data_IF_870729021190
#
_entry.id   IF_870729021190
#
_cell.length_a   1.000
_cell.length_b   1.000
_cell.length_c   1.000
_cell.angle_alpha   90.00
_cell.angle_beta   90.00
_cell.angle_gamma   90.00
#
_symmetry.space_group_name_H-M   'P 1'
#
loop_
_entity.id
_entity.type
_entity.pdbx_description
1 polymer ?
#
# COMPACT_ATOMS: atom_id res chain seq x y z
N UNK A 1 -9.10 -4.56 -28.11
CA UNK A 1 -7.58 -5.19 -27.46
C UNK A 1 -7.39 -4.06 -27.27
N UNK A 2 -7.60 -4.29 -25.47
CA UNK A 2 -6.53 -3.21 -24.40
C UNK A 2 -4.69 -3.27 -24.38
N UNK A 3 -4.47 -1.91 -25.12
CA UNK A 3 -2.93 -1.98 -24.66
C UNK A 3 -2.37 -2.11 -23.77
N UNK A 4 -1.58 -3.21 -23.30
CA UNK A 4 -0.81 -3.39 -22.06
C UNK A 4 -0.33 -1.68 -21.27
N UNK A 5 0.02 -0.89 -22.68
CA UNK A 5 0.33 0.35 -22.17
C UNK A 5 -1.20 1.55 -20.78
N UNK A 6 -2.27 1.11 -22.19
CA UNK A 6 -3.38 1.91 -21.21
C UNK A 6 -3.71 1.22 -19.97
N UNK A 7 -4.02 -0.30 -19.80
CA UNK A 7 -4.03 -1.46 -18.99
C UNK A 7 -2.78 -0.44 -17.39
N UNK A 8 -1.52 -0.78 -18.08
CA UNK A 8 -0.71 -0.01 -17.19
C UNK A 8 -1.01 1.47 -16.65
N UNK A 9 -1.50 2.50 -17.48
CA UNK A 9 -2.08 3.56 -16.83
C UNK A 9 -2.96 4.14 -16.28
N UNK A 10 -4.21 2.84 -16.44
CA UNK A 10 -5.66 3.05 -15.66
C UNK A 10 -4.63 2.46 -14.12
N UNK A 11 -4.07 1.26 -14.43
CA UNK A 11 -3.65 1.01 -12.87
C UNK A 11 -2.71 1.73 -12.05
N UNK A 12 -1.83 2.58 -12.37
CA UNK A 12 -1.33 3.53 -12.04
C UNK A 12 -2.10 4.64 -11.72
N UNK A 13 -3.57 5.25 -12.31
CA UNK A 13 -4.28 5.89 -11.62
C UNK A 13 -5.00 5.77 -10.64
N UNK A 14 -5.08 4.07 -10.76
CA UNK A 14 -6.09 3.59 -9.51
C UNK A 14 -5.35 3.86 -8.28
N UNK A 15 -4.19 3.35 -8.25
CA UNK A 15 -2.56 2.99 -7.05
C UNK A 15 -2.76 4.53 -6.79
N UNK A 16 -2.56 5.60 -7.20
CA UNK A 16 -2.34 6.80 -7.13
C UNK A 16 -3.60 7.09 -6.24
N UNK A 17 -4.41 6.94 -6.51
CA UNK A 17 -5.99 7.36 -5.52
C UNK A 17 -5.77 6.80 -4.52
N UNK A 18 -5.77 5.19 -4.33
CA UNK A 18 -5.29 4.63 -3.20
C UNK A 18 -4.38 5.04 -2.46
N UNK A 19 -3.03 4.80 -2.71
CA UNK A 19 -1.90 5.66 -2.39
C UNK A 19 -2.31 7.25 -1.42
N UNK A 20 -3.07 7.93 -2.35
CA UNK A 20 -3.42 9.74 -1.57
C UNK A 20 -4.26 8.93 -0.47
N UNK A 21 -5.49 8.40 -0.37
CA UNK A 21 -6.54 7.86 0.55
C UNK A 21 -5.60 7.54 1.78
N UNK A 22 -4.49 6.73 1.31
CA UNK A 22 -3.67 5.72 2.50
C UNK A 22 -3.15 6.90 3.38
N UNK A 23 -2.55 7.94 2.56
CA UNK A 23 -1.79 9.01 3.35
C UNK A 23 -2.56 9.77 4.37
N UNK A 24 -3.79 10.00 3.31
CA UNK A 24 -4.25 10.91 4.19
C UNK A 24 -5.54 9.95 5.42
N UNK A 25 -5.43 8.56 5.18
CA UNK A 25 -6.00 8.00 6.89
C UNK A 25 -5.05 7.85 7.71
N UNK A 26 -3.31 7.39 6.73
CA UNK A 26 -2.42 7.11 8.43
C UNK A 26 -1.96 8.69 8.76
N UNK A 27 -2.04 9.60 8.12
CA UNK A 27 -2.00 10.62 8.72
C UNK A 27 -2.84 11.31 10.07
N UNK A 28 -4.19 10.78 9.43
CA UNK A 28 -4.81 11.26 10.83
C UNK A 28 -5.03 10.15 11.77
N UNK A 29 -4.44 8.80 12.01
CA UNK A 29 -4.45 7.77 12.76
C UNK A 29 -3.10 8.60 13.86
N UNK A 30 -2.00 8.70 12.98
CA UNK A 30 -0.10 9.35 13.62
C UNK A 30 -0.84 10.57 14.14
N UNK A 31 -1.61 11.82 13.31
CA UNK A 31 -1.90 12.84 14.36
C UNK A 31 -3.19 12.44 15.93
N UNK A 32 -3.68 11.77 15.57
CA UNK A 32 -5.02 11.29 16.82
C UNK A 32 -3.96 10.80 17.91
N UNK A 33 -2.52 9.74 17.46
CA UNK A 33 -2.15 9.33 18.25
C UNK A 33 -0.87 10.15 18.67
N UNK A 34 -0.47 10.91 18.43
CA UNK A 34 0.32 12.18 18.97
C UNK A 34 -0.43 13.30 19.68
N UNK A 35 -1.48 13.39 19.63
CA UNK A 35 -3.14 14.03 19.93
C UNK A 35 -3.58 13.26 21.80
N UNK A 36 -3.24 11.72 21.61
CA UNK A 36 -4.11 11.52 22.03
C UNK A 36 -2.78 10.97 23.99
N UNK A 37 -3.40 10.68 25.03
CA UNK A 37 -2.63 10.78 26.17
C UNK A 37 -2.57 9.30 26.91
N UNK A 38 -1.97 8.67 27.67
CA UNK A 38 -2.26 7.20 27.64
C UNK A 38 -2.48 7.54 29.60
N UNK A 39 -3.50 6.00 29.93
CA UNK A 39 -4.39 6.59 31.27
C UNK A 39 -3.13 6.24 31.90
N UNK A 40 -1.92 6.60 32.04
CA UNK A 40 -1.43 7.08 33.29
C UNK A 40 -0.30 8.79 32.81
N UNK A 41 -1.36 9.18 31.78
CA UNK A 41 -0.63 10.89 32.16
C UNK A 41 0.10 11.47 30.66
N UNK A 42 1.10 9.95 30.14
CA UNK A 42 2.20 9.96 29.13
C UNK A 42 1.58 10.42 27.63
N UNK A 43 2.31 11.09 27.30
CA UNK A 43 2.18 10.97 25.82
C UNK A 43 1.99 10.06 24.56
N UNK A 44 0.87 9.49 23.90
CA UNK A 44 1.35 8.50 23.55
C UNK A 44 2.78 8.53 21.99
N UNK A 45 3.23 7.59 21.62
CA UNK A 45 4.01 7.49 20.91
C UNK A 45 3.12 7.56 19.66
N UNK A 46 3.23 7.70 18.30
CA UNK A 46 2.24 6.89 17.23
C UNK A 46 2.90 5.53 16.77
N UNK A 47 1.84 5.07 16.31
CA UNK A 47 2.33 2.77 15.99
C UNK A 47 3.02 3.63 15.13
N UNK A 48 4.42 2.16 14.91
CA UNK A 48 5.42 2.03 13.94
C UNK A 48 4.77 1.64 12.56
N UNK A 49 3.50 0.75 12.39
CA UNK A 49 2.70 0.37 11.23
C UNK A 49 2.03 1.77 10.44
N UNK A 50 1.79 2.46 11.41
CA UNK A 50 0.74 3.48 10.67
C UNK A 50 1.87 4.79 10.20
N UNK A 51 3.31 5.09 10.85
CA UNK A 51 4.09 5.72 10.22
C UNK A 51 4.94 5.34 8.71
N UNK A 52 5.22 4.08 8.98
CA UNK A 52 5.54 2.61 7.78
C UNK A 52 4.46 3.24 6.98
N UNK A 53 3.56 3.40 6.98
CA UNK A 53 2.37 3.15 6.00
C UNK A 53 2.42 4.33 5.37
N UNK A 54 2.56 5.52 5.88
CA UNK A 54 2.56 6.90 5.53
C UNK A 54 3.53 7.56 5.08
N UNK A 55 5.03 6.78 5.23
CA UNK A 55 6.13 6.97 4.08
C UNK A 55 5.91 6.25 3.01
N UNK A 56 5.76 5.35 3.14
CA UNK A 56 5.59 4.24 2.28
C UNK A 56 4.44 4.80 0.75
N UNK A 57 3.84 4.82 1.47
CA UNK A 57 2.36 5.40 0.43
C UNK A 57 3.13 7.01 0.20
N UNK A 58 3.86 7.58 0.78
CA UNK A 58 3.82 8.57 -0.04
C UNK A 58 5.33 8.48 -1.09
N UNK A 59 6.24 7.59 -0.83
CA UNK A 59 7.07 7.13 -1.75
C UNK A 59 6.16 6.59 -2.83
N UNK A 60 5.49 5.54 -2.51
CA UNK A 60 4.48 5.41 -3.94
C UNK A 60 3.85 6.56 -4.73
N UNK A 61 3.00 7.09 -3.75
CA UNK A 61 2.59 8.44 -5.05
C UNK A 61 3.83 9.09 -5.68
N UNK A 62 5.05 9.65 -5.61
CA UNK A 62 6.45 9.91 -6.46
C UNK A 62 6.97 8.83 -7.06
N UNK A 63 6.86 7.82 -6.78
CA UNK A 63 6.91 6.65 -8.21
C UNK A 63 6.31 6.26 -8.88
N UNK A 64 4.74 6.12 -8.82
CA UNK A 64 3.88 6.58 -9.55
C UNK A 64 3.69 7.45 -10.46
N UNK A 65 3.91 9.07 -10.08
CA UNK A 65 4.08 10.16 -10.99
C UNK A 65 5.44 9.82 -11.80
N UNK A 66 5.97 9.18 -11.25
CA UNK A 66 7.48 9.13 -12.09
C UNK A 66 7.18 8.16 -13.21
N UNK A 67 6.52 7.17 -13.00
CA UNK A 67 6.18 5.88 -13.92
C UNK A 67 5.37 6.58 -14.98
N UNK A 68 4.37 7.14 -14.40
CA UNK A 68 3.67 7.77 -15.78
C UNK A 68 4.21 8.83 -16.78
N UNK A 69 4.91 9.26 -16.02
CA UNK A 69 5.84 10.34 -16.90
C UNK A 69 6.76 9.21 -18.25
N UNK A 70 7.28 8.00 -17.52
CA UNK A 70 7.74 7.13 -18.09
C UNK A 70 7.13 6.38 -19.21
N UNK A 71 5.29 6.19 -18.85
CA UNK A 71 4.83 5.18 -19.75
C UNK A 71 4.38 6.39 -20.72
N UNK A 72 4.30 8.15 -20.74
CA UNK A 72 4.17 9.04 -21.69
C UNK A 72 5.31 8.87 -22.72
N UNK A 73 6.43 8.66 -22.14
CA UNK A 73 8.05 8.95 -22.97
C UNK A 73 8.47 7.58 -23.86
N UNK A 74 7.35 6.76 -23.37
CA UNK A 74 8.37 5.41 -23.84
C UNK A 74 9.34 4.51 -23.32
N UNK A 75 9.69 5.09 -21.72
CA UNK A 75 11.19 5.11 -21.28
C UNK A 75 11.11 4.05 -20.20
N UNK A 76 11.53 2.51 -20.43
CA UNK A 76 10.74 1.77 -19.54
C UNK A 76 11.56 1.70 -18.27
N UNK A 77 12.62 2.45 -18.08
CA UNK A 77 13.87 2.87 -17.10
C UNK A 77 12.97 3.69 -16.27
N UNK A 78 12.14 3.97 -16.60
CA UNK A 78 11.42 5.14 -15.64
C UNK A 78 10.23 4.43 -14.66
N UNK A 79 9.65 3.31 -15.18
CA UNK A 79 8.98 2.23 -14.48
C UNK A 79 9.16 1.47 -13.34
N UNK A 80 10.60 0.66 -13.54
CA UNK A 80 11.63 -0.17 -12.14
C UNK A 80 11.64 0.87 -10.89
N UNK A 81 11.69 2.24 -11.06
CA UNK A 81 11.55 2.61 -9.49
C UNK A 81 10.32 2.33 -8.95
N UNK A 82 9.32 2.46 -9.00
CA UNK A 82 7.70 2.29 -8.98
C UNK A 82 7.14 0.88 -8.90
N UNK A 83 7.70 0.12 -9.78
CA UNK A 83 7.96 -1.66 -9.32
C UNK A 83 8.47 -2.26 -8.14
N UNK A 84 9.52 -1.30 -8.07
CA UNK A 84 10.44 -1.92 -6.44
C UNK A 84 9.31 -1.21 -5.11
N UNK A 85 9.24 -0.19 -5.34
CA UNK A 85 8.31 0.55 -4.29
C UNK A 85 6.75 -0.10 -4.08
N UNK A 86 6.27 -0.72 -4.84
CA UNK A 86 4.67 -2.13 -4.93
C UNK A 86 5.05 -3.07 -4.21
N UNK A 87 6.75 -3.78 -4.64
CA UNK A 87 7.12 -5.10 -4.37
C UNK A 87 7.19 -4.72 -2.75
N UNK A 88 7.98 -3.76 -2.05
CA UNK A 88 8.02 -3.24 -0.32
C UNK A 88 6.88 -2.69 -0.27
N UNK A 89 5.87 -2.27 -0.64
CA UNK A 89 4.71 -2.36 0.23
C UNK A 89 3.83 -3.44 -0.12
N UNK A 90 3.88 -4.57 -0.89
CA UNK A 90 2.78 -5.62 -0.78
C UNK A 90 3.50 -6.51 0.43
N UNK A 91 5.14 -6.52 0.90
CA UNK A 91 6.09 -7.15 1.62
C UNK A 91 5.17 -6.71 3.23
N UNK A 92 5.67 -5.44 3.00
CA UNK A 92 5.36 -4.81 4.20
C UNK A 92 3.86 -5.05 4.71
N UNK A 93 2.67 -5.14 3.90
CA UNK A 93 1.63 -5.24 3.97
C UNK A 93 1.29 -6.86 4.28
N UNK A 94 2.06 -7.85 3.60
CA UNK A 94 1.83 -9.36 4.26
C UNK A 94 2.70 -8.95 5.65
N UNK A 95 3.52 -8.71 6.09
CA UNK A 95 4.38 -8.66 7.88
C UNK A 95 3.28 -8.09 8.19
N UNK A 96 2.61 -7.19 8.04
CA UNK A 96 1.82 -6.74 9.16
C UNK A 96 0.22 -7.35 9.07
N UNK A 97 -0.10 -8.22 8.08
CA UNK A 97 -1.34 -8.98 8.26
C UNK A 97 -0.81 -9.99 8.77
N UNK A 98 0.29 -10.80 9.02
CA UNK A 98 0.32 -12.06 9.48
C UNK A 98 0.71 -11.68 11.15
N UNK A 99 1.26 -10.82 11.07
CA UNK A 99 1.48 -10.17 12.55
C UNK A 99 0.13 -9.85 13.53
N UNK A 100 -0.84 -9.36 12.57
CA UNK A 100 -2.36 -8.95 13.32
C UNK A 100 -3.03 -10.18 12.94
N UNK A 101 -3.07 -11.47 12.25
CA UNK A 101 -3.31 -12.87 12.57
C UNK A 101 -2.72 -13.76 13.03
N UNK A 102 -1.85 -13.62 13.86
CA UNK A 102 -0.69 -14.39 14.97
C UNK A 102 -1.33 -13.92 16.27
N UNK A 103 -1.61 -12.82 16.48
CA UNK A 103 -2.20 -12.06 17.27
C UNK A 103 -3.42 -12.24 17.90
N UNK A 104 -4.20 -12.09 16.39
CA UNK A 104 -5.79 -12.55 16.96
C UNK A 104 -6.01 -14.17 17.15
N UNK A 105 -4.95 -14.90 16.35
CA UNK A 105 -5.23 -16.43 17.18
C UNK A 105 -4.73 -16.62 18.30
N UNK A 106 -3.84 -15.69 19.19
CA UNK A 106 -3.14 -15.34 20.48
C UNK A 106 -4.21 -15.10 21.16
N UNK A 107 -5.34 -14.60 21.32
CA UNK A 107 -6.02 -13.82 22.02
C UNK A 107 -7.79 -14.71 22.12
N UNK A 108 -8.01 -15.50 20.94
CA UNK A 108 -9.30 -16.50 21.56
C UNK A 108 -10.30 -15.56 21.72
N UNK A 109 -10.41 -14.56 21.93
CA UNK A 109 -11.61 -14.52 22.94
C UNK A 109 -12.45 -13.28 22.66
N UNK A 110 -12.16 -12.76 21.48
CA UNK A 110 -13.26 -11.47 21.61
C UNK A 110 -13.90 -11.95 19.61
N UNK A 111 -14.94 -12.35 19.94
CA UNK A 111 -15.57 -12.48 18.61
C UNK A 111 -16.46 -11.32 18.21
N UNK A 112 -15.92 -10.46 17.60
CA UNK A 112 -16.62 -9.61 16.86
C UNK A 112 -16.24 -9.45 15.32
N UNK A 113 -17.62 -9.85 14.66
CA UNK A 113 -17.45 -10.44 13.01
C UNK A 113 -16.15 -9.74 12.13
N UNK A 114 -15.90 -8.20 12.44
CA UNK A 114 -15.10 -7.69 11.82
C UNK A 114 -13.97 -8.44 11.25
N UNK A 115 -12.89 -9.72 12.01
CA UNK A 115 -12.23 -9.89 11.54
C UNK A 115 -11.91 -10.68 10.12
N UNK A 116 -13.20 -11.53 9.49
CA UNK A 116 -13.46 -11.95 8.31
C UNK A 116 -13.36 -10.75 7.66
N UNK A 117 -13.81 -9.55 7.49
CA UNK A 117 -14.14 -8.42 7.04
C UNK A 117 -12.12 -8.27 6.73
N UNK A 118 -11.93 -7.74 7.89
CA UNK A 118 -10.08 -7.47 7.99
C UNK A 118 -9.25 -7.98 7.13
N UNK A 119 -9.51 -9.77 7.44
CA UNK A 119 -9.27 -10.81 6.70
C UNK A 119 -8.99 -10.33 4.99
N UNK A 120 -10.35 -10.52 4.35
CA UNK A 120 -10.48 -10.43 3.48
C UNK A 120 -10.46 -9.24 2.38
N UNK A 121 -10.46 -8.10 2.99
CA UNK A 121 -10.02 -6.98 2.67
C UNK A 121 -8.23 -6.81 2.66
N UNK A 122 -7.52 -7.59 3.58
CA UNK A 122 -6.21 -7.28 3.48
C UNK A 122 -5.73 -8.86 2.50
N UNK A 123 -6.65 -9.54 2.29
CA UNK A 123 -6.50 -10.46 0.89
C UNK A 123 -6.74 -10.22 -0.37
N UNK A 124 -7.66 -9.37 -0.97
CA UNK A 124 -8.18 -8.86 -1.85
C UNK A 124 -7.08 -7.66 -2.31
N UNK A 125 -6.65 -6.97 -1.32
CA UNK A 125 -5.65 -5.66 -1.42
C UNK A 125 -4.45 -6.28 -2.08
N UNK A 126 -3.98 -7.17 -1.28
CA UNK A 126 -2.42 -8.29 -1.94
C UNK A 126 -2.46 -8.73 -2.85
N UNK A 127 -3.53 -9.32 -3.12
CA UNK A 127 -4.10 -9.57 -4.67
C UNK A 127 -4.17 -8.81 -5.93
N UNK A 128 -4.81 -7.32 -5.83
CA UNK A 128 -4.76 -6.11 -6.31
C UNK A 128 -3.50 -5.88 -6.88
N UNK A 129 -2.37 -5.61 -5.33
CA UNK A 129 -1.33 -4.79 -5.47
C UNK A 129 0.04 -6.24 -6.41
N UNK A 130 -0.72 -7.33 -6.20
CA UNK A 130 0.15 -8.45 -7.17
C UNK A 130 -0.26 -8.23 -8.50
N UNK A 131 -1.54 -8.06 -8.81
CA UNK A 131 -1.86 -8.29 -10.15
C UNK A 131 -2.01 -6.98 -11.01
N UNK A 132 -0.98 -5.52 -10.40
CA UNK A 132 -0.97 -4.56 -10.60
C UNK A 132 0.68 -4.73 -11.29
N UNK A 133 1.54 -4.91 -9.95
CA UNK A 133 2.63 -5.22 -9.83
C UNK A 133 3.35 -6.16 -11.25
N UNK A 134 2.42 -7.28 -11.41
CA UNK A 134 2.79 -8.32 -12.97
C UNK A 134 2.45 -7.59 -14.15
N UNK A 135 1.26 -6.52 -14.32
CA UNK A 135 0.65 -5.96 -15.18
C UNK A 135 1.52 -4.82 -15.96
N UNK A 136 2.63 -3.96 -14.34
CA UNK A 136 3.39 -3.28 -14.31
C UNK A 136 4.81 -3.67 -15.52
N UNK A 137 5.17 -4.94 -14.73
CA UNK A 137 6.25 -5.89 -15.14
C UNK A 137 6.48 -6.14 -17.02
N UNK A 138 5.03 -6.67 -16.95
CA UNK A 138 4.89 -7.26 -18.37
C UNK A 138 4.51 -5.67 -19.35
N UNK A 139 4.61 -4.58 -18.35
CA UNK A 139 4.79 -3.17 -20.17
C UNK A 139 6.04 -3.05 -19.80
N UNK A 140 6.63 -3.22 -18.40
CA UNK A 140 8.26 -2.66 -19.01
C UNK A 140 8.69 -3.59 -19.26
N UNK A 141 8.57 -4.73 -19.55
CA UNK A 141 9.62 -5.97 -20.47
C UNK A 141 8.81 -5.69 -22.27
N UNK A 142 8.12 -4.68 -22.09
CA UNK A 142 6.91 -4.52 -23.74
C UNK A 142 8.40 -3.67 -24.24
N UNK A 143 8.29 -2.56 -23.67
CA UNK A 143 8.41 -1.27 -23.94
C UNK A 143 10.21 -1.14 -24.34
N UNK A 144 10.89 -2.27 -24.09
CA UNK A 144 12.21 -2.55 -24.19
C UNK A 144 12.12 -3.29 -25.91
#
# INVERSE_FOLDING_TARGET
MISMRSATWTVAIVELVMSCVTIVSSLAIVSAEFNSVTMNGNPFKPSMPAVGACILSFCLVITIVWAMFGLSGQKPGMLLPHIVCSVLVLVFHGILSTFWLREWFRFEKAVNGDWLISLVVSFLFQCAMLSAILVEFRCYRRMD
#
